data_IF_083492858728
#
_entry.id   IF_083492858728
#
_cell.length_a   1.000
_cell.length_b   1.000
_cell.length_c   1.000
_cell.angle_alpha   90.00
_cell.angle_beta   90.00
_cell.angle_gamma   90.00
#
_symmetry.space_group_name_H-M   'P 1'
#
loop_
_entity.id
_entity.type
_entity.pdbx_description
1 polymer ?
#
# COMPACT_ATOMS: atom_id res chain seq x y z
N UNK A 1 15.99 5.51 -13.76
CA UNK A 1 14.85 5.13 -12.34
C UNK A 1 15.08 5.69 -11.46
N UNK A 2 14.99 6.96 -11.28
CA UNK A 2 15.58 7.61 -9.49
C UNK A 2 14.75 7.37 -8.85
N UNK A 3 15.42 6.50 -7.89
CA UNK A 3 14.51 5.92 -6.75
C UNK A 3 14.15 7.04 -6.08
N UNK A 4 12.84 7.34 -5.44
CA UNK A 4 12.60 8.29 -4.27
C UNK A 4 13.12 8.30 -3.47
N UNK A 5 14.14 9.07 -2.89
CA UNK A 5 14.51 8.44 -1.44
C UNK A 5 13.07 7.91 -0.26
N UNK A 6 12.28 8.74 -0.72
CA UNK A 6 10.56 8.42 0.48
C UNK A 6 10.52 6.85 0.01
N UNK A 7 10.46 6.30 -1.32
CA UNK A 7 10.09 5.48 -1.91
C UNK A 7 10.84 4.01 -0.83
N UNK A 8 12.37 3.84 -1.32
CA UNK A 8 13.06 3.57 -0.40
C UNK A 8 12.86 3.22 1.30
N UNK A 9 12.16 4.77 1.46
CA UNK A 9 11.96 4.16 3.17
C UNK A 9 10.62 3.90 3.72
N UNK A 10 9.86 3.87 2.59
CA UNK A 10 8.76 3.53 2.71
C UNK A 10 8.71 1.67 2.67
N UNK A 11 9.46 1.15 1.40
CA UNK A 11 9.75 -0.23 1.59
C UNK A 11 10.69 -0.57 3.18
N UNK A 12 11.71 0.35 3.21
CA UNK A 12 12.22 -0.44 4.66
C UNK A 12 11.65 -0.36 5.97
N UNK A 13 10.50 0.49 5.77
CA UNK A 13 9.58 0.63 7.05
C UNK A 13 8.66 -0.64 6.83
N UNK A 14 8.44 -1.31 5.79
CA UNK A 14 7.04 -2.09 5.39
C UNK A 14 6.19 -1.14 4.91
N UNK A 15 6.07 0.02 4.59
CA UNK A 15 4.48 0.54 4.34
C UNK A 15 4.54 0.04 2.73
N UNK A 16 4.17 -1.37 2.39
CA UNK A 16 4.31 -1.51 0.81
C UNK A 16 3.33 -0.93 0.48
N UNK A 17 2.10 -1.28 0.96
CA UNK A 17 0.63 -0.40 0.33
C UNK A 17 0.98 1.18 0.29
N UNK A 18 1.62 1.60 0.74
CA UNK A 18 2.27 3.19 1.02
C UNK A 18 2.84 3.49 -0.14
N UNK A 19 4.08 2.68 0.03
CA UNK A 19 5.34 2.93 -1.21
C UNK A 19 4.35 2.73 -2.38
N UNK A 20 3.61 1.58 -3.02
CA UNK A 20 3.01 1.21 -4.07
C UNK A 20 2.40 2.67 -4.45
N UNK A 21 1.27 3.31 -3.25
CA UNK A 21 0.27 4.15 -3.54
C UNK A 21 1.37 5.42 -4.31
N UNK A 22 2.15 5.82 -3.55
CA UNK A 22 3.25 6.85 -3.82
C UNK A 22 3.61 6.90 -5.61
N UNK A 23 4.36 5.81 -5.70
CA UNK A 23 4.62 5.40 -6.91
C UNK A 23 3.27 5.95 -8.18
N UNK A 24 1.95 5.29 -7.66
CA UNK A 24 0.88 5.23 -8.82
C UNK A 24 0.51 6.72 -8.52
N UNK A 25 0.60 7.58 -7.39
CA UNK A 25 0.07 8.89 -7.76
C UNK A 25 1.31 9.53 -8.06
N UNK A 26 2.65 9.64 -8.13
CA UNK A 26 3.62 10.48 -8.49
C UNK A 26 3.79 10.22 -10.07
N UNK A 27 3.13 9.07 -10.63
CA UNK A 27 3.04 8.59 -12.13
C UNK A 27 1.36 9.30 -12.85
N UNK A 28 0.74 10.15 -11.88
CA UNK A 28 -0.27 10.55 -12.02
C UNK A 28 -0.59 12.20 -12.11
N UNK A 29 -1.09 12.77 -13.25
CA UNK A 29 -1.19 13.61 -13.62
C UNK A 29 -2.27 14.41 -13.26
N UNK A 30 -3.50 13.56 -11.94
CA UNK A 30 -4.20 14.32 -12.00
C UNK A 30 -4.26 14.41 -10.23
N UNK A 31 -3.46 14.07 -9.87
CA UNK A 31 -2.56 13.59 -8.30
C UNK A 31 -2.22 15.08 -8.06
N UNK A 32 -1.62 15.90 -8.84
CA UNK A 32 -1.28 17.47 -8.99
C UNK A 32 -2.31 18.20 -8.18
N UNK A 33 -3.47 17.90 -8.54
CA UNK A 33 -4.80 18.49 -8.01
C UNK A 33 -5.03 18.33 -6.91
N UNK A 34 -4.53 17.57 -6.03
CA UNK A 34 -4.46 16.85 -4.51
C UNK A 34 -4.24 17.79 -3.66
N UNK A 35 -4.85 18.89 -2.56
CA UNK A 35 -3.90 18.73 -1.42
C UNK A 35 -3.54 17.82 -0.58
N UNK A 36 -2.27 18.41 0.22
CA UNK A 36 -1.13 17.45 0.68
C UNK A 36 -1.75 16.72 1.77
N UNK A 37 -3.15 17.38 2.53
CA UNK A 37 -4.07 16.16 3.02
C UNK A 37 -4.49 15.05 2.14
N UNK A 38 -5.05 15.32 0.97
CA UNK A 38 -5.79 14.65 0.47
C UNK A 38 -4.44 13.27 -0.12
N UNK A 39 -3.54 14.07 -0.77
CA UNK A 39 -2.55 12.99 -0.97
C UNK A 39 -2.22 12.35 0.07
N UNK A 40 -1.93 12.78 1.43
CA UNK A 40 -2.04 11.86 2.75
C UNK A 40 -2.76 10.65 2.90
N UNK A 41 -4.27 11.16 3.11
CA UNK A 41 -5.03 10.27 3.11
C UNK A 41 -5.09 9.23 2.50
N UNK A 42 -4.84 9.31 0.93
CA UNK A 42 -5.12 8.31 0.30
C UNK A 42 -3.72 7.07 0.58
N UNK A 43 -2.72 7.57 0.39
CA UNK A 43 -1.84 6.89 0.55
C UNK A 43 -1.98 6.13 2.26
N UNK A 44 -2.21 6.35 3.37
CA UNK A 44 -2.81 5.73 4.58
C UNK A 44 -3.87 5.09 4.05
N UNK A 45 -4.76 5.36 3.11
CA UNK A 45 -6.05 3.88 3.17
C UNK A 45 -6.18 2.88 2.57
N UNK A 46 -4.38 3.42 1.35
CA UNK A 46 -4.24 1.85 0.48
C UNK A 46 -3.00 1.62 1.42
N UNK A 47 -2.61 1.76 2.69
CA UNK A 47 -1.30 0.71 3.22
C UNK A 47 -2.27 0.28 4.20
N UNK A 48 -3.40 0.72 5.15
CA UNK A 48 -4.71 0.02 5.68
C UNK A 48 -5.21 -1.34 4.99
N UNK A 49 -5.47 -0.71 3.83
CA UNK A 49 -6.77 -2.04 3.50
C UNK A 49 -5.38 -2.60 2.44
N UNK A 50 -4.56 -2.81 2.16
CA UNK A 50 -3.09 -3.28 1.57
C UNK A 50 -2.65 -5.05 3.23
N UNK A 51 -2.70 -3.97 4.14
CA UNK A 51 -2.70 -5.00 4.98
C UNK A 51 -3.45 -5.35 5.76
N UNK A 52 -5.03 -5.07 5.60
CA UNK A 52 -6.84 -6.13 5.84
C UNK A 52 -6.98 -7.13 5.12
N UNK A 53 -6.14 -6.78 3.67
CA UNK A 53 -5.94 -7.71 2.69
C UNK A 53 -4.90 -8.63 2.92
N UNK A 54 -4.03 -8.17 3.71
CA UNK A 54 -2.86 -9.61 3.67
C UNK A 54 -3.34 -10.42 5.15
N UNK A 55 -3.96 -10.08 5.83
CA UNK A 55 -4.64 -10.46 7.09
C UNK A 55 -5.47 -11.33 6.74
N UNK A 56 -6.61 -10.98 5.76
CA UNK A 56 -7.85 -11.82 5.60
C UNK A 56 -7.31 -12.86 5.13
N UNK A 57 -6.45 -12.79 3.68
CA UNK A 57 -5.95 -13.64 3.05
C UNK A 57 -5.10 -14.66 3.21
N UNK A 58 -4.24 -14.21 4.28
CA UNK A 58 -3.39 -15.34 5.63
C UNK A 58 -4.84 -16.22 6.15
N UNK A 59 -5.74 -15.72 7.28
CA UNK A 59 -7.16 -16.69 7.36
C UNK A 59 -7.43 -17.36 6.68
N UNK A 60 -8.04 -17.00 5.43
CA UNK A 60 -8.43 -17.75 4.43
C UNK A 60 -7.78 -19.05 4.14
N UNK A 61 -6.28 -18.81 3.98
CA UNK A 61 -5.34 -19.85 3.25
C UNK A 61 -5.44 -21.24 4.57
N UNK A 62 -5.20 -20.26 5.55
CA UNK A 62 -5.42 -21.01 7.05
C UNK A 62 -6.48 -21.95 7.10
N UNK A 63 -7.77 -21.36 6.86
CA UNK A 63 -9.06 -22.56 6.81
C UNK A 63 -9.02 -23.19 5.46
N UNK A 64 -8.73 -22.95 4.56
CA UNK A 64 -8.29 -23.69 3.37
C UNK A 64 -7.58 -25.10 4.05
N UNK A 65 -6.37 -24.84 4.10
CA UNK A 65 -5.46 -25.67 5.04
C UNK A 65 -6.42 -26.49 5.86
N UNK A 66 -6.90 -26.14 7.24
CA UNK A 66 -7.89 -26.90 7.76
C UNK A 66 -8.85 -27.62 7.63
N UNK A 67 -9.36 -27.00 6.00
CA UNK A 67 -10.59 -28.00 5.27
C UNK A 67 -10.06 -29.67 4.85
N UNK A 68 -8.54 -29.27 4.81
CA UNK A 68 -8.24 -30.45 3.47
C UNK A 68 -7.56 -31.40 4.49
N UNK A 69 -7.31 -31.47 5.91
CA UNK A 69 -7.09 -32.11 6.79
C UNK A 69 -7.91 -32.81 7.97
#
# INVERSE_FOLDING_TARGET
MLQHPTLDRLNAMGLAGMARAFDELAANAEAERLTHPEWLALLLDREWSFRHDRKLAARLRFAKLRHQA
#
